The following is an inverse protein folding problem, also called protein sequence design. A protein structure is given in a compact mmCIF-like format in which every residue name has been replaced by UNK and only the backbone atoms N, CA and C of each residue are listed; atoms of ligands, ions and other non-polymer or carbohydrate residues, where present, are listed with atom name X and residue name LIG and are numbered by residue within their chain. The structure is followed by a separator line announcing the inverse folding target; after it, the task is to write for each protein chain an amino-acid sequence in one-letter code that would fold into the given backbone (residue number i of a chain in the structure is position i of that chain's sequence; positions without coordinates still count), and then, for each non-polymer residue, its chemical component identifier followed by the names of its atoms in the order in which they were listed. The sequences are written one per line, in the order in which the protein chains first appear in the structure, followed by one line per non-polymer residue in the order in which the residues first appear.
data_IF_293244083561
#
_entry.id   IF_293244083561
#
_cell.length_a   1.000
_cell.length_b   1.000
_cell.length_c   1.000
_cell.angle_alpha   90.00
_cell.angle_beta   90.00
_cell.angle_gamma   90.00
#
_symmetry.space_group_name_H-M   'P 1'
#
loop_
_entity.id
_entity.type
_entity.pdbx_description
1 polymer ?
#
# COMPACT_ATOMS: atom_id res chain seq x y z
N UNK A 1 -4.88 23.79 4.39
CA UNK A 1 -6.07 23.26 3.87
C UNK A 1 -6.78 22.37 5.24
N UNK A 2 -8.30 22.59 5.43
CA UNK A 2 -8.90 22.43 6.36
C UNK A 2 -9.31 20.94 6.98
N UNK A 3 -9.99 20.94 8.50
CA UNK A 3 -9.85 19.91 9.03
C UNK A 3 -11.04 18.21 8.57
N UNK A 4 -10.88 18.68 7.44
CA UNK A 4 -11.53 17.49 6.49
C UNK A 4 -11.13 16.58 4.95
N UNK A 5 -9.74 16.78 5.45
CA UNK A 5 -9.01 15.95 4.16
C UNK A 5 -8.59 14.37 4.89
N UNK A 6 -9.56 13.62 4.14
CA UNK A 6 -9.19 11.90 3.91
C UNK A 6 -7.59 12.29 4.03
N UNK A 7 -6.97 11.50 4.77
CA UNK A 7 -5.75 10.73 4.96
C UNK A 7 -5.22 10.94 3.82
N UNK A 8 -3.92 10.39 2.78
CA UNK A 8 -3.36 10.60 1.17
C UNK A 8 -3.08 8.56 1.41
N UNK A 9 -3.82 8.17 2.35
CA UNK A 9 -3.54 6.69 2.17
C UNK A 9 -4.75 6.56 2.90
N UNK A 10 -5.54 4.78 2.51
CA UNK A 10 -6.23 4.35 2.71
C UNK A 10 -5.25 3.02 3.32
N UNK A 11 -5.43 1.71 4.44
CA UNK A 11 -4.86 0.87 4.57
C UNK A 11 -5.58 -0.32 4.99
N UNK A 12 -6.62 -1.57 4.90
CA UNK A 12 -7.14 -2.63 5.14
C UNK A 12 -6.45 -3.70 5.37
N UNK A 13 -6.28 -4.38 6.65
CA UNK A 13 -5.79 -5.34 6.78
C UNK A 13 -6.44 -6.48 7.08
N UNK A 14 -6.40 -7.32 6.23
CA UNK A 14 -7.84 -8.64 6.68
C UNK A 14 -7.24 -9.81 7.28
N UNK A 15 -7.77 -10.70 8.45
CA UNK A 15 -7.06 -11.70 8.90
C UNK A 15 -8.17 -12.98 8.84
N UNK A 16 -7.90 -13.66 8.17
CA UNK A 16 -8.89 -15.45 8.10
C UNK A 16 -8.16 -16.36 8.68
N UNK A 17 -8.95 -16.65 9.55
CA UNK A 17 -8.49 -17.80 10.45
C UNK A 17 -9.22 -19.19 10.69
N UNK A 18 -8.82 -20.28 9.87
CA UNK A 18 -9.63 -21.76 9.89
C UNK A 18 -9.02 -22.60 11.15
N UNK A 19 -9.21 -23.61 11.34
CA UNK A 19 -8.51 -24.72 11.87
C UNK A 19 -7.73 -24.99 11.60
N UNK A 20 -7.46 -25.34 9.52
CA UNK A 20 -6.75 -25.74 8.76
C UNK A 20 -5.64 -24.86 8.51
N UNK A 21 -5.69 -23.34 8.34
CA UNK A 21 -5.02 -22.51 7.79
C UNK A 21 -5.53 -20.64 8.56
N UNK A 22 -4.13 -20.24 7.97
CA UNK A 22 -4.35 -18.74 8.15
C UNK A 22 -4.31 -18.19 7.02
N UNK A 23 -4.62 -16.64 6.32
CA UNK A 23 -4.20 -15.50 5.48
C UNK A 23 -4.95 -14.65 6.10
N UNK A 24 -3.78 -13.29 5.68
CA UNK A 24 -3.55 -11.98 6.23
C UNK A 24 -3.64 -11.67 4.50
N UNK A 25 -4.82 -10.46 4.57
CA UNK A 25 -4.70 -9.80 2.78
C UNK A 25 -4.56 -8.36 3.23
N UNK A 26 -3.94 -7.57 2.52
CA UNK A 26 -3.22 -6.13 2.58
C UNK A 26 -4.05 -5.74 1.65
N UNK A 27 -4.80 -4.19 1.52
CA UNK A 27 -5.49 -3.70 0.66
C UNK A 27 -5.31 -2.26 1.06
N UNK A 28 -4.02 -1.66 0.20
CA UNK A 28 -3.74 0.01 0.43
C UNK A 28 -3.99 0.68 -0.59
N UNK A 29 -4.43 1.57 -0.41
CA UNK A 29 -4.69 2.68 -1.32
C UNK A 29 -3.69 3.83 -1.05
N UNK A 30 -3.32 4.78 -2.04
CA UNK A 30 -3.01 5.89 -1.85
C UNK A 30 -3.55 6.85 -2.98
N UNK A 31 -3.71 8.38 -2.48
CA UNK A 31 -4.71 9.20 -2.61
C UNK A 31 -3.37 10.08 -3.78
N UNK A 32 -2.96 10.36 -4.63
CA UNK A 32 -2.27 11.46 -5.41
C UNK A 32 -3.01 12.64 -5.71
N UNK A 33 -2.64 14.02 -5.80
CA UNK A 33 -4.05 15.02 -5.78
C UNK A 33 -3.48 14.92 -7.77
N UNK A 34 -4.70 15.48 -8.17
CA UNK A 34 -4.52 15.55 -10.19
C UNK A 34 -3.34 16.21 -10.63
N UNK A 35 -2.38 17.16 -9.68
CA UNK A 35 -1.24 17.87 -9.90
C UNK A 35 0.37 17.38 -9.85
N UNK A 36 0.15 15.64 -9.58
CA UNK A 36 0.94 14.82 -8.85
C UNK A 36 1.05 13.87 -10.84
N UNK A 37 2.36 14.01 -10.87
CA UNK A 37 3.17 13.88 -11.34
C UNK A 37 2.83 12.16 -12.27
N UNK A 38 2.28 12.50 -13.20
CA UNK A 38 1.46 11.22 -13.92
C UNK A 38 3.31 10.13 -14.45
N UNK A 39 3.91 10.67 -14.89
CA UNK A 39 5.03 9.62 -14.74
C UNK A 39 5.31 9.36 -13.70
N UNK A 40 5.17 9.65 -12.54
CA UNK A 40 5.64 9.08 -11.25
C UNK A 40 4.84 7.77 -11.10
N UNK A 41 3.47 8.10 -11.39
CA UNK A 41 2.18 6.83 -11.13
C UNK A 41 2.52 5.96 -12.53
N UNK A 42 2.89 6.20 -13.43
CA UNK A 42 3.24 5.45 -14.34
C UNK A 42 4.18 4.39 -13.85
N UNK A 43 5.22 5.01 -13.14
CA UNK A 43 6.12 4.14 -12.82
C UNK A 43 6.34 3.43 -11.62
N UNK A 44 5.08 3.61 -10.63
CA UNK A 44 4.47 2.83 -9.90
C UNK A 44 3.91 1.58 -10.57
N UNK A 45 3.23 1.94 -11.56
CA UNK A 45 2.32 1.14 -12.13
C UNK A 45 3.03 0.13 -13.07
N UNK A 46 4.63 0.20 -13.62
CA UNK A 46 4.78 -0.27 -14.36
C UNK A 46 6.24 -1.04 -13.57
N UNK A 47 5.89 -1.43 -12.06
CA UNK A 47 7.34 -1.95 -11.58
C UNK A 47 6.89 -3.47 -11.65
N UNK A 48 8.15 -3.88 -11.87
CA UNK A 48 8.13 -5.78 -12.55
C UNK A 48 7.51 -6.38 -11.44
N UNK A 49 8.24 -6.28 -10.27
CA UNK A 49 8.26 -6.96 -9.05
C UNK A 49 6.38 -6.71 -8.54
N UNK A 50 5.96 -6.05 -9.06
CA UNK A 50 4.18 -6.47 -8.79
C UNK A 50 3.71 -6.80 -9.71
N UNK A 51 4.23 -7.75 -11.03
CA UNK A 51 3.47 -8.03 -12.14
C UNK A 51 2.41 -9.36 -11.74
N UNK A 52 2.63 -10.09 -10.51
CA UNK A 52 2.05 -11.06 -10.50
C UNK A 52 0.84 -10.56 -9.60
N UNK A 53 0.80 -9.24 -8.89
CA UNK A 53 -0.55 -8.83 -8.75
C UNK A 53 -0.32 -7.16 -8.46
N UNK A 54 -0.25 -6.73 -10.08
CA UNK A 54 -0.34 -5.41 -10.40
C UNK A 54 -1.45 -4.18 -9.49
N UNK A 55 -0.61 -3.33 -9.26
CA UNK A 55 -1.49 -2.29 -8.90
C UNK A 55 -2.77 -1.53 -9.36
N UNK A 56 -3.82 -1.08 -8.69
CA UNK A 56 -5.06 -0.47 -9.70
C UNK A 56 -4.52 0.82 -9.84
N UNK A 57 -4.82 1.56 -10.58
CA UNK A 57 -4.72 2.91 -10.95
C UNK A 57 -6.67 3.57 -11.17
N UNK A 58 -7.11 4.27 -10.45
CA UNK A 58 -8.40 4.55 -10.72
C UNK A 58 -8.16 6.11 -10.33
N UNK A 59 -9.58 7.46 -10.55
CA UNK A 59 -9.37 8.41 -10.54
C UNK A 59 -11.03 8.60 -9.36
N UNK A 60 -11.15 9.43 -8.90
CA UNK A 60 -12.00 9.71 -8.28
C UNK A 60 -12.53 11.21 -8.02
N UNK A 61 -13.45 11.35 -8.64
CA UNK A 61 -13.49 12.86 -8.43
C UNK A 61 -14.37 13.33 -7.01
N UNK A 62 -14.12 14.12 -6.23
CA UNK A 62 -14.75 14.91 -4.69
C UNK A 62 -15.86 15.52 -5.19
N UNK A 63 -17.16 15.43 -4.50
CA UNK A 63 -18.25 16.62 -4.95
C UNK A 63 -17.45 18.25 -4.42
N UNK A 64 -16.49 18.18 -3.73
CA UNK A 64 -15.77 19.07 -3.70
C UNK A 64 -14.90 19.87 -4.68
N UNK A 65 -14.75 19.16 -5.35
CA UNK A 65 -14.13 19.65 -6.86
C UNK A 65 -12.83 19.07 -6.94
N UNK A 66 -12.53 18.50 -5.93
CA UNK A 66 -10.58 17.89 -6.21
C UNK A 66 -10.83 16.83 -6.22
N UNK A 67 -10.13 16.33 -7.61
CA UNK A 67 -10.26 15.12 -8.42
C UNK A 67 -9.15 14.48 -7.69
N UNK A 68 -8.84 12.99 -7.87
CA UNK A 68 -7.45 12.43 -6.66
C UNK A 68 -7.14 11.12 -8.17
N UNK A 69 -5.91 10.98 -8.12
CA UNK A 69 -5.62 9.80 -8.64
C UNK A 69 -5.48 8.32 -7.49
N UNK A 70 -6.03 7.38 -7.39
CA UNK A 70 -6.05 6.87 -6.20
C UNK A 70 -5.40 5.27 -7.10
N UNK A 71 -3.91 5.21 -6.26
CA UNK A 71 -3.48 3.67 -6.85
C UNK A 71 -3.57 2.78 -5.79
N UNK A 72 -4.10 1.67 -5.82
CA UNK A 72 -4.67 0.61 -5.07
C UNK A 72 -3.47 -0.51 -5.28
N UNK A 73 -2.86 -1.14 -4.00
CA UNK A 73 -2.24 -2.45 -3.77
C UNK A 73 -2.59 -3.37 -3.09
N UNK A 74 -2.64 -4.35 -3.76
CA UNK A 74 -3.40 -5.79 -2.86
C UNK A 74 -2.54 -6.89 -3.03
N UNK A 75 -2.48 -7.32 -1.15
CA UNK A 75 -1.79 -8.35 -1.71
C UNK A 75 -1.96 -9.69 -0.38
N UNK A 76 -2.05 -10.87 -0.64
CA UNK A 76 -1.97 -12.40 0.21
C UNK A 76 -1.21 -12.72 0.47
N UNK A 77 -1.36 -13.19 1.42
CA UNK A 77 0.03 -14.36 1.91
C UNK A 77 -0.77 -15.52 3.40
N UNK A 78 -0.87 -16.66 3.23
CA UNK A 78 -1.31 -17.52 3.86
C UNK A 78 -0.53 -19.14 4.31
N UNK A 79 -0.79 -20.12 5.39
CA UNK A 79 -0.41 -20.86 5.37
C UNK A 79 -1.01 -22.16 6.29
N UNK A 80 -0.83 -22.86 5.63
CA UNK A 80 -1.64 -24.38 6.87
C UNK A 80 -1.08 -24.20 7.93
N UNK A 81 -1.39 -24.37 9.17
CA UNK A 81 -1.14 -24.43 10.53
C UNK A 81 0.02 -25.67 10.20
N UNK A 82 -0.09 -27.04 9.70
CA UNK A 82 0.77 -28.25 9.62
C UNK A 82 1.67 -27.70 8.47
N UNK A 83 2.00 -26.52 8.60
CA UNK A 83 3.44 -25.84 7.64
C UNK A 83 4.05 -24.75 8.23
N UNK A 84 3.36 -24.43 9.33
CA UNK A 84 4.18 -23.08 9.71
C UNK A 84 2.87 -23.33 11.15
N UNK A 85 4.24 -22.92 12.35
CA UNK A 85 3.99 -23.27 13.63
C UNK A 85 2.73 -21.42 14.32
N UNK A 86 2.16 -21.48 15.19
CA UNK A 86 2.22 -20.43 15.62
C UNK A 86 1.89 -18.83 15.70
N UNK A 87 4.06 -19.41 16.47
CA UNK A 87 4.74 -18.18 16.62
C UNK A 87 5.16 -17.84 15.23
N UNK A 88 5.24 -18.77 14.35
CA UNK A 88 5.56 -17.70 12.95
C UNK A 88 4.82 -17.20 12.42
N UNK A 89 3.52 -18.11 12.66
CA UNK A 89 2.40 -16.91 11.96
C UNK A 89 2.41 -15.65 12.68
N UNK A 90 2.36 -15.46 13.87
CA UNK A 90 2.35 -13.95 15.01
C UNK A 90 3.37 -13.29 14.04
N UNK A 91 4.72 -13.97 13.86
CA UNK A 91 5.97 -13.31 13.13
C UNK A 91 5.52 -12.31 11.79
N UNK A 92 4.98 -13.16 11.23
CA UNK A 92 4.09 -12.70 9.99
C UNK A 92 3.30 -11.85 9.79
N UNK A 93 2.32 -11.93 10.63
CA UNK A 93 0.87 -10.75 11.41
C UNK A 93 2.19 -9.46 11.23
N UNK A 94 3.13 -9.64 12.31
CA UNK A 94 3.52 -8.72 12.74
C UNK A 94 4.40 -7.97 12.06
N UNK A 95 5.14 -9.24 10.84
CA UNK A 95 5.94 -8.58 10.12
C UNK A 95 5.18 -7.29 9.06
N UNK A 96 4.66 -8.07 8.56
CA UNK A 96 3.11 -7.41 7.55
C UNK A 96 2.65 -5.95 7.88
N UNK A 97 2.29 -6.09 8.91
CA UNK A 97 1.68 -4.32 9.74
C UNK A 97 2.74 -3.60 9.95
N UNK A 98 4.05 -4.06 10.28
CA UNK A 98 5.59 -3.11 10.52
C UNK A 98 5.88 -2.67 8.76
N UNK A 99 5.72 -3.09 8.13
CA UNK A 99 5.90 -2.80 7.11
C UNK A 99 5.07 -1.78 5.82
N UNK A 100 3.82 -2.19 6.16
CA UNK A 100 3.07 -1.26 5.82
C UNK A 100 2.85 0.01 6.55
N UNK A 101 2.83 -0.01 7.99
CA UNK A 101 3.25 1.37 8.51
C UNK A 101 4.49 2.05 8.27
N UNK A 102 5.99 1.81 7.62
CA UNK A 102 6.14 2.35 7.21
C UNK A 102 6.33 2.97 5.76
N UNK A 103 5.39 2.00 4.77
CA UNK A 103 4.55 2.78 3.59
C UNK A 103 3.92 3.78 4.18
N UNK A 104 2.88 3.84 5.34
CA UNK A 104 2.30 4.40 5.44
C UNK A 104 3.35 6.31 5.83
N UNK A 105 3.88 6.18 6.44
CA UNK A 105 5.44 6.68 6.79
C UNK A 105 5.82 7.50 5.93
N UNK A 106 6.42 7.00 4.74
CA UNK A 106 6.58 7.72 3.36
C UNK A 106 5.41 8.20 2.39
N UNK A 107 4.07 8.01 2.94
CA UNK A 107 3.13 8.59 2.06
C UNK A 107 2.84 9.55 3.01
N UNK A 108 3.23 10.03 3.76
CA UNK A 108 3.00 11.38 5.23
C UNK A 108 3.87 11.82 4.55
N UNK A 109 4.75 11.48 4.26
CA UNK A 109 6.54 12.38 4.26
C UNK A 109 6.00 13.02 2.94
N UNK A 110 5.35 12.35 1.78
CA UNK A 110 5.54 12.82 0.29
C UNK A 110 4.25 13.69 0.42
N UNK A 111 3.58 13.52 1.04
CA UNK A 111 2.30 14.42 0.96
C UNK A 111 2.68 15.69 1.35
N UNK A 112 3.88 15.77 2.01
CA UNK A 112 4.32 17.74 2.48
C UNK A 112 5.08 18.14 1.35
N UNK A 113 5.46 17.29 0.26
CA UNK A 113 5.79 18.00 -1.24
C UNK A 113 6.20 16.53 -1.98
N UNK A 114 4.71 16.99 -3.01
CA UNK A 114 4.35 15.90 -3.99
C UNK A 114 5.74 16.32 -5.48
N UNK A 115 5.72 17.46 -5.32
CA UNK A 115 7.03 17.60 -6.35
C UNK A 115 8.43 16.92 -6.23
N UNK A 116 8.46 16.42 -4.89
CA UNK A 116 10.20 16.23 -4.53
C UNK A 116 10.28 14.60 -5.08
N UNK A 117 11.04 14.62 -5.92
CA UNK A 117 11.80 13.37 -6.42
C UNK A 117 12.11 12.27 -5.64
N UNK A 118 12.65 12.91 -4.32
CA UNK A 118 13.40 12.18 -3.45
C UNK A 118 12.67 11.28 -2.83
N UNK A 119 11.30 12.18 -2.02
CA UNK A 119 10.61 11.33 -0.93
C UNK A 119 9.54 10.44 -1.91
N UNK A 120 9.41 10.94 -3.24
CA UNK A 120 8.75 9.66 -4.06
C UNK A 120 9.37 8.22 -4.65
N UNK A 121 10.70 8.63 -4.49
CA UNK A 121 12.07 7.52 -4.70
C UNK A 121 11.93 6.73 -3.19
N UNK A 122 12.15 7.50 -2.10
CA UNK A 122 11.62 7.19 -0.85
C UNK A 122 10.63 6.11 -0.62
N UNK A 123 9.37 6.25 -1.13
CA UNK A 123 7.71 5.64 -1.11
C UNK A 123 7.92 4.87 -2.19
N UNK A 124 7.87 4.94 -3.31
CA UNK A 124 8.69 4.21 -4.74
C UNK A 124 9.48 2.31 -3.92
N UNK A 125 10.80 2.94 -3.27
CA UNK A 125 11.40 1.76 -3.00
C UNK A 125 10.50 1.36 -1.40
N UNK A 126 10.13 1.64 -0.27
CA UNK A 126 9.59 1.62 0.73
C UNK A 126 8.26 0.50 -0.06
N UNK A 127 7.27 0.90 -0.82
CA UNK A 127 6.34 -0.05 -1.42
C UNK A 127 7.11 -1.22 -2.00
N UNK A 128 7.47 -1.06 -3.08
CA UNK A 128 8.49 -2.14 -3.46
C UNK A 128 8.87 -3.17 -2.69
N UNK A 129 10.03 -2.77 -1.44
CA UNK A 129 10.34 -3.82 -0.39
C UNK A 129 9.16 -4.26 0.19
N UNK A 130 8.22 -4.00 0.62
CA UNK A 130 7.21 -4.51 1.21
C UNK A 130 6.03 -5.38 0.44
N UNK A 131 6.03 -5.30 -0.96
CA UNK A 131 5.15 -6.22 -1.80
C UNK A 131 5.68 -7.19 -2.36
N UNK A 132 7.15 -7.21 -2.55
CA UNK A 132 8.21 -7.87 -2.85
C UNK A 132 8.43 -9.21 -1.81
N UNK A 133 8.39 -9.03 -0.72
CA UNK A 133 8.42 -10.03 0.25
C UNK A 133 7.65 -10.68 1.31
N UNK A 134 6.09 -10.69 1.01
CA UNK A 134 5.09 -11.36 0.94
C UNK A 134 5.20 -12.34 0.03
#
# INVERSE_FOLDING_TARGET
MGPNSKRPWYYRCRFECSALSYMIGSDFMVYFPENFSTAKIYRLLKDPIMQGCPPELSYEESPSSNSVFVVSFTKGKGAGWGLCSTDEAREQIYNVIKKNIAVIRTVCELEKDYSSTRLFNKFHKTITETYENY
#
